data_IF_568985432281
#
_entry.id   IF_568985432281
#
_cell.length_a   1.000
_cell.length_b   1.000
_cell.length_c   1.000
_cell.angle_alpha   90.00
_cell.angle_beta   90.00
_cell.angle_gamma   90.00
#
_symmetry.space_group_name_H-M   'P 1'
#
loop_
_entity.id
_entity.type
_entity.pdbx_description
1 polymer ?
#
# COMPACT_ATOMS: atom_id res chain seq x y z
N UNK A 1 9.35 20.33 34.60
CA UNK A 1 9.26 18.73 34.44
C UNK A 1 10.14 17.83 35.52
N UNK A 2 9.97 17.30 36.66
CA UNK A 2 11.35 16.65 37.18
C UNK A 2 12.04 15.73 36.23
N UNK A 3 13.24 15.27 36.83
CA UNK A 3 13.76 14.71 35.70
C UNK A 3 14.94 13.78 36.90
N UNK A 4 14.96 12.61 36.14
CA UNK A 4 15.89 11.42 37.21
C UNK A 4 17.22 11.29 35.84
N UNK A 5 18.43 11.19 36.96
CA UNK A 5 19.58 10.93 36.00
C UNK A 5 20.08 9.55 35.48
N UNK A 6 19.88 9.70 34.41
CA UNK A 6 20.72 8.30 33.59
C UNK A 6 21.97 8.33 33.34
N UNK A 7 22.72 7.17 32.50
CA UNK A 7 23.63 6.78 31.94
C UNK A 7 24.08 6.03 31.06
N UNK A 8 24.75 6.33 30.14
CA UNK A 8 25.04 5.29 28.73
C UNK A 8 26.77 5.90 28.80
N UNK A 9 27.15 5.10 27.76
CA UNK A 9 28.94 5.25 27.48
C UNK A 9 29.43 6.42 27.40
N UNK A 10 28.43 7.24 27.04
CA UNK A 10 28.96 8.11 27.05
C UNK A 10 29.05 9.61 27.90
N UNK A 11 28.37 8.83 29.45
CA UNK A 11 28.40 9.62 30.57
C UNK A 11 26.75 10.20 31.01
N UNK A 12 26.81 11.01 32.01
CA UNK A 12 25.13 11.46 32.41
C UNK A 12 24.35 12.06 31.48
N UNK A 13 22.94 12.03 31.77
CA UNK A 13 21.77 12.78 31.38
C UNK A 13 20.65 12.72 32.09
N UNK A 14 19.73 14.35 31.68
CA UNK A 14 18.42 13.95 32.37
C UNK A 14 17.56 13.42 31.50
N UNK A 15 16.86 12.47 32.07
CA UNK A 15 15.48 12.03 31.49
C UNK A 15 14.61 12.46 32.01
N UNK A 16 13.28 12.74 31.72
CA UNK A 16 12.11 12.78 32.71
C UNK A 16 11.56 11.72 33.31
N UNK A 17 11.02 12.42 34.52
CA UNK A 17 10.46 11.13 35.36
C UNK A 17 9.70 10.31 34.69
N UNK A 18 8.68 10.40 34.22
CA UNK A 18 7.31 9.68 33.84
C UNK A 18 8.07 8.84 32.65
N UNK A 19 8.90 9.51 31.73
CA UNK A 19 9.23 8.47 30.62
C UNK A 19 9.81 7.71 30.82
N UNK A 20 9.62 6.26 30.13
CA UNK A 20 10.30 5.08 29.47
C UNK A 20 11.27 4.78 29.21
N UNK A 21 11.53 5.61 28.31
CA UNK A 21 12.55 5.73 27.49
C UNK A 21 14.04 6.37 28.55
N UNK A 22 14.85 6.02 27.98
CA UNK A 22 16.46 5.82 28.74
C UNK A 22 17.26 7.31 28.29
N UNK A 23 18.73 7.14 28.62
CA UNK A 23 19.98 7.96 28.24
C UNK A 23 20.28 7.98 27.03
N UNK A 24 20.07 7.10 25.95
CA UNK A 24 20.10 6.78 24.64
C UNK A 24 18.92 7.34 23.81
N UNK A 25 18.07 7.47 23.78
CA UNK A 25 16.65 8.26 23.92
C UNK A 25 16.41 9.30 23.70
N UNK A 26 16.98 9.77 25.19
CA UNK A 26 17.01 11.32 25.35
C UNK A 26 18.07 11.89 24.75
N UNK A 27 19.32 11.36 24.44
CA UNK A 27 20.80 12.02 23.54
C UNK A 27 19.76 11.93 21.99
N UNK A 28 19.13 11.27 21.22
CA UNK A 28 18.29 11.38 20.46
C UNK A 28 17.25 12.49 20.28
N UNK A 29 16.52 12.72 20.63
CA UNK A 29 15.72 13.93 21.21
C UNK A 29 16.84 14.84 20.89
N UNK A 30 18.07 15.40 22.13
CA UNK A 30 18.47 16.42 21.98
C UNK A 30 19.14 16.89 20.78
N UNK A 31 19.89 15.64 20.04
CA UNK A 31 20.76 16.18 18.82
C UNK A 31 19.84 15.55 17.11
N UNK A 32 18.74 15.27 17.68
CA UNK A 32 17.72 15.46 15.78
C UNK A 32 16.60 15.78 16.09
N UNK A 33 16.89 17.25 16.18
CA UNK A 33 15.51 18.03 16.15
C UNK A 33 15.19 18.57 14.64
N UNK A 34 15.02 17.65 13.66
CA UNK A 34 14.93 17.44 12.17
C UNK A 34 13.12 16.94 11.70
N UNK A 35 12.58 17.72 10.95
CA UNK A 35 11.18 17.55 10.80
C UNK A 35 10.05 16.58 11.91
N UNK A 36 8.86 16.34 11.81
CA UNK A 36 7.83 15.81 12.99
C UNK A 36 7.59 14.27 12.67
N UNK A 37 8.24 13.56 11.40
CA UNK A 37 8.07 12.41 11.13
C UNK A 37 8.76 11.60 11.96
N UNK A 38 7.33 10.94 12.58
CA UNK A 38 8.03 9.51 13.39
C UNK A 38 7.82 8.15 12.66
N UNK A 39 8.04 7.02 13.37
CA UNK A 39 7.80 5.66 12.75
C UNK A 39 6.88 5.50 12.95
N UNK A 40 5.82 4.90 11.91
CA UNK A 40 4.36 4.81 12.17
C UNK A 40 3.87 3.30 13.78
N UNK A 41 3.19 2.97 14.00
CA UNK A 41 2.86 2.23 15.11
C UNK A 41 2.98 0.66 14.22
N UNK A 42 2.92 0.48 13.38
CA UNK A 42 3.44 -0.75 12.27
C UNK A 42 4.59 -1.26 13.33
N UNK A 43 5.68 0.21 13.17
CA UNK A 43 7.19 -0.82 12.68
C UNK A 43 7.18 -0.51 14.95
N UNK A 44 6.68 0.10 15.55
CA UNK A 44 6.84 0.18 17.03
C UNK A 44 6.10 -1.39 16.88
N UNK A 45 5.20 -1.30 16.55
CA UNK A 45 4.81 -3.37 17.09
C UNK A 45 5.34 -4.41 16.30
N UNK A 46 5.98 -4.17 15.47
CA UNK A 46 6.73 -5.21 15.18
C UNK A 46 8.50 -5.35 15.90
N UNK A 47 8.47 -3.98 16.13
CA UNK A 47 9.88 -3.57 17.04
C UNK A 47 9.84 -5.02 18.28
N UNK A 48 8.41 -4.55 18.99
CA UNK A 48 8.13 -4.97 19.96
C UNK A 48 7.76 -6.58 19.62
N UNK A 49 7.55 -6.97 18.45
CA UNK A 49 7.44 -8.80 17.97
C UNK A 49 8.69 -9.51 18.28
N UNK A 50 9.83 -8.25 17.31
CA UNK A 50 11.56 -8.96 17.71
C UNK A 50 12.14 -9.25 18.88
N UNK A 51 11.41 -8.17 19.41
CA UNK A 51 12.19 -8.27 21.26
C UNK A 51 11.63 -9.14 21.91
N UNK A 52 10.59 -9.61 21.87
CA UNK A 52 9.66 -10.53 22.33
C UNK A 52 10.10 -12.29 21.44
N UNK A 53 10.38 -12.38 20.30
CA UNK A 53 10.92 -13.37 19.81
C UNK A 53 12.53 -13.99 20.29
N UNK A 54 12.94 -12.78 20.04
CA UNK A 54 14.44 -12.65 20.40
C UNK A 54 14.27 -13.24 21.95
N UNK A 55 13.58 -12.64 22.96
CA UNK A 55 13.96 -13.19 24.40
C UNK A 55 13.35 -14.51 24.60
N UNK A 56 12.17 -14.99 23.57
CA UNK A 56 11.83 -16.53 24.12
C UNK A 56 12.92 -17.51 23.31
N UNK A 57 13.32 -16.96 22.41
CA UNK A 57 14.30 -17.70 21.46
C UNK A 57 15.99 -17.94 22.40
N UNK A 58 16.56 -16.78 23.23
CA UNK A 58 17.51 -16.72 23.90
C UNK A 58 17.45 -17.53 25.32
N UNK A 59 16.00 -17.81 25.73
CA UNK A 59 15.51 -18.85 26.71
C UNK A 59 15.44 -20.36 26.19
N UNK A 60 15.18 -20.00 25.08
CA UNK A 60 15.24 -22.17 24.89
C UNK A 60 17.02 -22.20 24.84
N UNK A 61 17.36 -21.25 23.91
CA UNK A 61 19.16 -21.78 23.78
C UNK A 61 19.64 -21.59 25.07
N UNK A 62 19.43 -21.32 26.78
CA UNK A 62 19.82 -21.38 27.22
C UNK A 62 21.05 -19.62 27.55
N UNK A 63 20.98 -19.29 26.66
CA UNK A 63 21.61 -17.29 26.60
C UNK A 63 20.39 -16.28 27.22
N UNK A 64 19.68 -16.30 27.83
CA UNK A 64 19.02 -15.54 29.15
C UNK A 64 18.06 -16.46 30.01
N UNK A 65 18.51 -16.00 31.44
CA UNK A 65 17.56 -16.93 32.38
C UNK A 65 15.65 -17.01 31.99
N UNK A 66 15.70 -17.80 32.48
CA UNK A 66 13.66 -17.88 32.24
C UNK A 66 13.33 -16.72 32.63
N UNK A 67 13.65 -16.82 33.61
CA UNK A 67 12.56 -15.80 34.51
C UNK A 67 12.94 -14.40 34.25
N UNK A 68 13.89 -13.82 33.67
CA UNK A 68 14.16 -12.40 33.00
C UNK A 68 13.38 -12.45 31.54
N UNK A 69 13.36 -13.32 30.64
CA UNK A 69 12.76 -13.61 29.56
C UNK A 69 11.20 -13.22 29.72
N UNK A 70 10.60 -14.38 30.87
CA UNK A 70 9.13 -13.67 30.88
C UNK A 70 8.93 -12.16 31.25
N UNK A 71 9.61 -11.93 31.61
CA UNK A 71 9.41 -10.25 32.12
C UNK A 71 9.69 -9.40 30.90
N UNK A 72 10.45 -9.88 30.12
CA UNK A 72 10.83 -9.04 28.74
C UNK A 72 9.63 -9.28 28.29
N UNK A 73 9.48 -10.66 27.93
CA UNK A 73 8.46 -11.05 27.28
C UNK A 73 7.01 -10.37 27.37
N UNK A 74 6.62 -10.28 28.34
CA UNK A 74 5.34 -9.42 29.09
C UNK A 74 5.89 -8.04 28.71
N UNK A 75 6.42 -7.41 29.46
CA UNK A 75 6.82 -5.93 28.61
C UNK A 75 6.70 -5.85 27.46
N UNK A 76 7.47 -6.97 26.35
CA UNK A 76 7.30 -6.33 24.81
C UNK A 76 5.71 -6.58 24.50
N UNK A 77 5.09 -7.73 25.20
CA UNK A 77 3.81 -7.81 24.78
C UNK A 77 3.19 -6.40 24.67
N UNK A 78 2.98 -5.55 25.66
CA UNK A 78 2.45 -4.27 26.23
C UNK A 78 2.85 -3.38 25.05
N UNK A 79 4.30 -3.37 24.69
CA UNK A 79 4.37 -2.39 23.66
C UNK A 79 3.89 -3.07 21.92
N UNK A 80 3.55 -4.37 22.07
CA UNK A 80 3.00 -4.68 20.73
C UNK A 80 1.36 -4.65 20.84
N UNK A 81 0.52 -4.51 22.38
CA UNK A 81 -0.46 -4.13 22.11
C UNK A 81 -0.77 -2.65 22.24
N UNK A 82 0.44 -1.67 22.03
CA UNK A 82 -0.10 -0.61 21.98
C UNK A 82 -0.11 0.75 23.35
N UNK A 83 0.12 -0.06 24.23
CA UNK A 83 -0.08 0.41 25.40
C UNK A 83 1.37 1.89 26.07
N UNK A 84 1.83 1.66 25.43
CA UNK A 84 3.45 2.83 25.19
C UNK A 84 3.47 3.43 24.21
N UNK A 85 2.77 3.53 23.16
CA UNK A 85 3.13 4.09 21.72
C UNK A 85 3.57 5.62 21.77
N UNK A 86 3.40 6.14 23.46
CA UNK A 86 3.64 7.95 23.49
C UNK A 86 5.01 7.54 23.94
N UNK A 87 5.69 6.30 24.21
CA UNK A 87 7.33 6.48 24.43
C UNK A 87 7.95 5.94 23.45
N UNK A 88 7.64 5.89 21.97
CA UNK A 88 8.63 5.92 21.29
C UNK A 88 8.54 7.42 20.46
N UNK A 89 8.84 8.88 21.01
CA UNK A 89 9.02 9.62 20.58
C UNK A 89 9.94 10.40 19.36
N UNK A 90 11.06 9.16 18.86
CA UNK A 90 11.43 9.90 17.60
C UNK A 90 11.73 10.34 16.74
N UNK A 91 12.16 11.03 16.03
CA UNK A 91 11.56 11.24 14.65
C UNK A 91 12.60 10.09 13.41
N UNK A 92 11.98 10.01 12.17
CA UNK A 92 12.61 9.20 10.80
C UNK A 92 14.16 9.96 11.00
N UNK A 93 14.16 10.91 11.03
CA UNK A 93 15.30 11.73 10.78
C UNK A 93 16.63 11.51 11.66
N UNK A 94 16.96 10.25 12.27
CA UNK A 94 18.33 10.00 13.09
C UNK A 94 19.23 9.09 12.29
N UNK A 95 20.02 8.38 12.84
CA UNK A 95 21.00 7.13 12.34
C UNK A 95 20.35 6.93 11.46
N UNK A 96 20.84 6.42 10.60
CA UNK A 96 20.14 5.47 9.11
C UNK A 96 20.51 4.02 9.34
N UNK A 97 20.57 3.38 10.16
CA UNK A 97 20.72 2.18 11.00
C UNK A 97 19.31 2.01 11.63
N UNK A 98 18.73 2.84 12.49
CA UNK A 98 17.66 3.26 13.49
C UNK A 98 18.41 2.67 14.30
N UNK A 99 19.50 2.95 15.25
CA UNK A 99 19.90 2.48 16.01
C UNK A 99 19.35 3.13 17.50
N UNK A 100 18.82 4.80 17.41
CA UNK A 100 18.17 5.23 18.77
C UNK A 100 16.55 4.40 18.88
N UNK A 101 15.78 4.51 17.56
CA UNK A 101 14.67 3.73 17.86
C UNK A 101 14.81 1.92 18.58
N UNK A 102 16.19 2.12 18.02
CA UNK A 102 16.21 0.29 18.34
C UNK A 102 16.37 0.25 20.08
N UNK A 103 17.64 1.25 20.75
CA UNK A 103 17.34 1.13 21.93
C UNK A 103 16.41 1.78 22.51
N UNK A 104 15.64 3.02 22.14
CA UNK A 104 14.32 3.39 22.45
C UNK A 104 13.33 2.61 22.99
N UNK A 105 13.19 1.04 21.82
CA UNK A 105 12.27 -0.15 22.24
C UNK A 105 13.05 -1.07 23.22
N UNK A 106 14.72 -0.94 23.39
CA UNK A 106 15.24 -1.53 24.71
C UNK A 106 14.94 -1.20 26.03
N UNK A 107 15.12 0.03 25.90
CA UNK A 107 15.12 0.64 27.19
C UNK A 107 13.38 0.79 27.60
N UNK A 108 12.32 1.36 27.01
CA UNK A 108 11.55 1.20 27.23
C UNK A 108 10.76 -0.16 28.00
N UNK A 109 10.96 -1.29 27.10
CA UNK A 109 10.78 -3.07 27.25
C UNK A 109 11.65 -2.88 28.90
N UNK A 110 13.22 -2.31 28.93
CA UNK A 110 13.67 -2.80 30.20
C UNK A 110 13.06 -2.04 31.56
N UNK A 111 12.81 -1.01 31.26
CA UNK A 111 12.07 -0.14 31.77
C UNK A 111 10.66 -0.74 32.62
N UNK A 112 9.90 -1.14 31.62
CA UNK A 112 8.44 -1.93 32.03
C UNK A 112 8.94 -3.23 32.69
N UNK A 113 10.07 -4.10 32.29
CA UNK A 113 10.13 -5.25 32.90
C UNK A 113 10.71 -5.45 34.39
N UNK A 114 11.84 -4.09 34.48
CA UNK A 114 11.99 -3.56 35.31
C UNK A 114 10.77 -3.34 36.70
N UNK A 115 10.00 -2.12 36.18
CA UNK A 115 8.97 -1.34 36.98
C UNK A 115 8.16 -2.88 38.00
N UNK A 116 7.87 -4.04 37.02
CA UNK A 116 7.05 -5.67 37.52
C UNK A 116 8.12 -6.54 38.44
N UNK A 117 9.37 -5.73 38.49
CA UNK A 117 10.19 -6.49 39.25
C UNK A 117 10.67 -5.16 40.92
N UNK A 118 9.32 -4.20 40.51
CA UNK A 118 9.85 -3.29 42.18
C UNK A 118 10.81 -2.30 41.81
N UNK A 119 11.58 -2.43 41.00
CA UNK A 119 12.70 -1.59 40.85
C UNK A 119 12.33 0.10 40.34
N UNK A 120 12.88 0.83 40.11
CA UNK A 120 12.93 2.42 39.90
C UNK A 120 12.98 2.63 38.66
N UNK A 121 12.74 3.14 37.68
CA UNK A 121 12.99 3.71 35.87
C UNK A 121 14.52 4.02 36.12
N UNK A 122 15.25 3.45 35.04
CA UNK A 122 16.42 3.75 34.94
C UNK A 122 17.15 2.87 35.70
N UNK A 123 16.89 1.98 36.74
CA UNK A 123 17.91 1.22 37.09
C UNK A 123 18.77 0.76 36.65
N UNK A 124 18.27 -0.38 35.21
CA UNK A 124 18.67 -0.96 35.00
C UNK A 124 19.37 -2.24 34.86
N UNK A 125 18.41 -2.89 36.03
CA UNK A 125 18.96 -4.21 36.47
C UNK A 125 17.42 -4.41 37.57
N UNK A 126 17.23 -5.86 37.34
CA UNK A 126 17.78 -7.25 36.81
C UNK A 126 17.73 -6.97 35.21
N UNK A 127 16.78 -5.94 34.59
CA UNK A 127 16.87 -6.55 33.11
C UNK A 127 17.67 -4.91 32.99
N UNK A 128 18.64 -5.20 31.81
CA UNK A 128 19.79 -4.26 31.09
C UNK A 128 19.18 -4.30 29.83
N UNK A 129 18.86 -3.10 29.33
CA UNK A 129 18.24 -2.90 27.49
C UNK A 129 19.14 -3.74 26.72
N UNK A 130 20.89 -3.30 26.82
CA UNK A 130 21.68 -3.95 25.85
C UNK A 130 21.93 -5.50 26.09
N UNK A 131 22.17 -6.09 27.43
CA UNK A 131 23.00 -7.67 27.54
C UNK A 131 21.67 -8.71 28.03
N UNK A 132 20.24 -8.11 28.22
CA UNK A 132 19.16 -8.83 28.45
C UNK A 132 18.20 -8.40 27.06
N UNK A 133 17.25 -7.38 26.42
CA UNK A 133 16.66 -7.00 25.79
C UNK A 133 17.31 -7.47 24.14
N UNK A 134 18.45 -6.46 24.17
CA UNK A 134 19.31 -6.63 22.67
C UNK A 134 19.80 -8.00 23.13
N UNK A 135 19.98 -9.29 23.61
CA UNK A 135 20.36 -10.32 23.55
C UNK A 135 20.82 -11.08 21.99
N UNK A 136 21.92 -11.29 21.59
CA UNK A 136 22.14 -11.82 20.52
C UNK A 136 21.75 -11.36 19.49
N UNK A 137 21.70 -10.11 18.87
CA UNK A 137 21.09 -8.61 18.11
C UNK A 137 22.04 -7.53 18.19
N UNK A 138 22.26 -7.25 16.97
CA UNK A 138 22.50 -5.78 16.35
C UNK A 138 21.45 -5.03 15.81
N UNK A 139 21.11 -3.58 16.31
CA UNK A 139 20.71 -2.80 15.90
C UNK A 139 20.31 -3.06 13.66
N UNK A 140 21.78 -3.82 13.32
CA UNK A 140 21.91 -3.60 11.87
C UNK A 140 20.96 -4.48 11.50
N UNK A 141 20.41 -6.30 12.10
CA UNK A 141 19.75 -6.82 11.61
C UNK A 141 18.57 -7.08 12.33
N UNK A 142 18.28 -6.86 13.94
CA UNK A 142 16.81 -6.35 13.93
C UNK A 142 16.09 -5.47 13.75
N UNK A 143 16.51 -4.05 13.01
CA UNK A 143 15.47 -3.18 12.94
C UNK A 143 15.28 -3.38 11.02
N UNK A 144 16.01 -4.06 10.58
CA UNK A 144 15.32 -4.42 8.78
C UNK A 144 14.75 -5.32 9.00
N UNK A 145 14.67 -6.55 10.22
CA UNK A 145 13.47 -7.31 10.44
C UNK A 145 12.75 -7.14 10.88
N UNK A 146 12.68 -5.73 11.47
CA UNK A 146 11.37 -5.22 12.07
C UNK A 146 10.60 -4.52 10.70
N UNK A 147 11.47 -3.90 10.06
CA UNK A 147 10.51 -3.44 8.69
C UNK A 147 10.07 -4.75 8.17
N UNK A 148 10.42 -6.16 7.65
CA UNK A 148 10.02 -6.83 6.99
C UNK A 148 8.66 -7.17 7.86
N UNK A 149 8.75 -7.80 9.12
CA UNK A 149 7.98 -7.78 10.00
C UNK A 149 6.92 -7.57 9.76
N UNK A 150 6.45 -5.42 10.12
CA UNK A 150 6.20 -4.45 9.75
C UNK A 150 5.19 -4.68 8.49
N UNK A 151 5.95 -4.62 7.34
CA UNK A 151 5.10 -4.40 6.15
C UNK A 151 4.91 -5.45 5.75
N UNK A 152 5.07 -7.06 6.10
CA UNK A 152 4.27 -8.20 5.96
C UNK A 152 2.93 -8.32 6.40
N UNK A 153 2.69 -7.64 7.81
CA UNK A 153 1.56 -7.78 8.34
C UNK A 153 0.75 -6.37 7.85
N UNK A 154 0.84 -5.69 7.40
CA UNK A 154 0.36 -4.37 6.71
C UNK A 154 -0.27 -5.40 5.45
N UNK A 155 0.46 -5.38 4.58
CA UNK A 155 0.32 -6.38 3.56
C UNK A 155 -1.05 -7.11 3.89
N UNK A 156 -0.76 -8.46 5.01
CA UNK A 156 -1.69 -9.69 4.88
C UNK A 156 -3.12 -8.32 5.69
N UNK A 157 -2.90 -8.25 6.55
CA UNK A 157 -4.05 -7.74 7.58
C UNK A 157 -4.72 -6.48 7.16
N UNK A 158 -4.45 -5.58 6.29
CA UNK A 158 -4.94 -4.47 6.04
C UNK A 158 -5.10 -4.14 4.26
N UNK A 159 -4.12 -4.08 3.62
CA UNK A 159 -4.07 -3.93 2.14
C UNK A 159 -4.61 -5.27 1.06
N UNK A 160 -4.14 -6.47 1.56
CA UNK A 160 -4.87 -7.62 1.05
C UNK A 160 -6.26 -7.17 0.92
N UNK A 161 -7.14 -7.35 1.91
CA UNK A 161 -8.30 -7.69 2.29
C UNK A 161 -8.98 -6.46 1.70
N UNK A 162 -8.47 -5.15 1.40
CA UNK A 162 -8.89 -3.66 1.19
C UNK A 162 -8.97 -3.86 -0.22
N UNK A 163 -7.93 -4.17 -1.24
CA UNK A 163 -7.80 -4.84 -2.74
C UNK A 163 -8.99 -5.60 -2.76
N UNK A 164 -9.06 -7.08 -2.44
CA UNK A 164 -10.11 -8.01 -2.35
C UNK A 164 -11.26 -7.24 -2.47
N UNK A 165 -12.22 -6.15 -1.16
CA UNK A 165 -12.89 -6.31 -1.12
C UNK A 165 -12.62 -5.18 -2.56
N UNK A 166 -12.70 -3.99 -2.91
CA UNK A 166 -12.76 -3.09 -3.80
C UNK A 166 -12.87 -3.87 -5.61
N UNK A 167 -12.15 -5.03 -5.47
CA UNK A 167 -11.84 -5.86 -6.52
C UNK A 167 -13.52 -6.78 -6.23
N UNK A 168 -14.38 -7.32 -5.38
CA UNK A 168 -15.42 -7.84 -5.50
C UNK A 168 -16.45 -6.87 -5.56
N UNK A 169 -16.39 -6.23 -5.36
CA UNK A 169 -17.53 -4.68 -5.45
C UNK A 169 -17.49 -4.69 -7.14
N UNK A 170 -16.22 -3.94 -7.85
CA UNK A 170 -16.02 -3.87 -9.08
C UNK A 170 -16.46 -4.92 -9.82
N UNK A 171 -16.16 -6.48 -9.03
CA UNK A 171 -16.74 -7.93 -10.01
C UNK A 171 -18.25 -7.37 -10.02
N UNK A 172 -19.13 -7.27 -9.09
CA UNK A 172 -20.71 -7.70 -9.13
C UNK A 172 -21.08 -6.14 -10.30
N UNK A 173 -20.51 -5.33 -9.93
CA UNK A 173 -20.53 -3.53 -11.42
C UNK A 173 -20.42 -4.57 -12.71
N UNK A 174 -19.45 -4.83 -12.83
CA UNK A 174 -19.17 -5.60 -14.25
C UNK A 174 -20.17 -6.72 -14.52
N UNK A 175 -20.48 -8.04 -13.85
CA UNK A 175 -21.55 -8.26 -13.87
C UNK A 175 -23.05 -7.77 -13.68
N UNK A 176 -23.24 -6.94 -12.95
CA UNK A 176 -24.21 -6.35 -13.19
C UNK A 176 -24.87 -5.44 -14.69
N UNK A 177 -23.74 -5.12 -14.95
CA UNK A 177 -23.50 -4.14 -16.11
C UNK A 177 -22.90 -5.10 -17.53
N UNK A 178 -23.36 -5.98 -17.82
CA UNK A 178 -22.84 -7.11 -19.05
C UNK A 178 -24.13 -6.74 -20.32
N UNK A 179 -24.79 -5.92 -20.09
CA UNK A 179 -25.90 -6.05 -21.09
C UNK A 179 -25.78 -4.70 -21.31
N UNK A 180 -25.22 -3.86 -20.36
CA UNK A 180 -24.95 -2.10 -21.00
C UNK A 180 -24.03 -1.49 -22.08
N UNK A 181 -24.84 -1.45 -23.57
CA UNK A 181 -23.51 -1.69 -24.95
C UNK A 181 -23.74 0.26 -24.80
N UNK A 182 -22.26 0.22 -24.48
CA UNK A 182 -22.12 2.05 -24.66
C UNK A 182 -21.04 2.23 -25.46
N UNK A 183 -20.80 3.21 -26.26
CA UNK A 183 -19.67 3.43 -26.88
C UNK A 183 -18.16 3.48 -26.03
N UNK A 184 -17.24 2.28 -26.59
CA UNK A 184 -15.64 2.75 -26.01
C UNK A 184 -15.08 4.27 -26.41
N UNK A 185 -14.22 4.51 -25.61
CA UNK A 185 -12.95 5.57 -25.90
C UNK A 185 -11.80 4.98 -25.70
N UNK A 186 -11.37 6.19 -26.89
CA UNK A 186 -9.48 5.97 -26.90
C UNK A 186 -9.14 7.42 -27.52
N UNK A 187 -7.95 7.86 -26.65
CA UNK A 187 -7.82 8.97 -27.07
C UNK A 187 -8.63 10.24 -26.37
N UNK A 188 -9.69 9.71 -25.35
CA UNK A 188 -10.95 10.15 -24.98
C UNK A 188 -11.48 11.27 -26.16
N UNK A 189 -11.54 10.08 -27.41
CA UNK A 189 -12.21 10.35 -28.89
C UNK A 189 -13.39 8.69 -28.79
N UNK A 190 -15.00 8.91 -29.90
CA UNK A 190 -14.88 8.48 -30.07
C UNK A 190 -14.90 7.19 -30.05
N UNK A 191 -14.84 5.67 -30.00
CA UNK A 191 -14.41 4.71 -30.32
C UNK A 191 -15.71 3.82 -30.95
N UNK A 192 -15.51 2.11 -31.11
CA UNK A 192 -16.54 0.89 -31.19
C UNK A 192 -17.68 0.78 -30.08
N UNK A 193 -18.40 0.32 -29.98
CA UNK A 193 -19.01 -0.29 -28.92
C UNK A 193 -17.91 -1.17 -27.87
N UNK A 194 -18.54 -1.00 -26.82
CA UNK A 194 -18.38 -2.28 -25.80
C UNK A 194 -19.39 -2.58 -24.54
N UNK A 195 -19.29 -3.40 -23.74
CA UNK A 195 -20.77 -2.54 -23.00
C UNK A 195 -19.90 -2.28 -21.45
N UNK A 196 -20.54 -1.68 -20.57
CA UNK A 196 -19.75 -1.07 -19.65
C UNK A 196 -19.52 -2.42 -18.19
N UNK A 197 -20.13 -3.34 -18.41
CA UNK A 197 -19.41 -4.67 -17.89
C UNK A 197 -18.01 -4.69 -18.31
N UNK A 198 -17.86 -5.20 -19.09
CA UNK A 198 -16.66 -5.32 -19.85
C UNK A 198 -15.50 -3.99 -19.65
N UNK A 199 -15.64 -2.69 -19.71
CA UNK A 199 -15.22 -1.88 -19.63
C UNK A 199 -14.84 -2.20 -17.76
N UNK A 200 -15.60 -2.33 -17.09
CA UNK A 200 -15.38 -2.73 -15.14
C UNK A 200 -14.57 -3.78 -14.98
N UNK A 201 -14.64 -5.01 -15.95
CA UNK A 201 -13.81 -5.72 -16.09
C UNK A 201 -12.50 -6.16 -15.97
N UNK A 202 -12.02 -4.97 -16.50
CA UNK A 202 -10.55 -4.84 -17.09
C UNK A 202 -10.48 -3.63 -15.78
N UNK A 203 -10.65 -3.25 -15.27
CA UNK A 203 -10.42 -2.61 -13.38
C UNK A 203 -10.12 -4.01 -12.15
N UNK A 204 -11.52 -5.05 -12.67
CA UNK A 204 -10.69 -5.89 -11.60
C UNK A 204 -9.88 -6.93 -12.42
N UNK A 205 -9.48 -6.86 -13.69
CA UNK A 205 -8.40 -7.70 -14.04
C UNK A 205 -7.19 -6.85 -13.49
N UNK A 206 -7.04 -5.33 -13.40
CA UNK A 206 -5.87 -4.91 -12.75
C UNK A 206 -5.95 -4.81 -11.17
N UNK A 207 -6.65 -5.11 -10.38
CA UNK A 207 -6.71 -5.69 -8.94
C UNK A 207 -6.49 -6.68 -8.83
N UNK A 208 -6.46 -8.33 -9.72
CA UNK A 208 -6.49 -9.11 -9.57
C UNK A 208 -4.46 -9.59 -9.79
N UNK A 209 -4.48 -8.55 -10.93
CA UNK A 209 -2.96 -8.81 -10.96
C UNK A 209 -1.73 -8.27 -10.05
N UNK A 210 -3.16 -6.60 -9.71
CA UNK A 210 -1.71 -5.77 -8.38
C UNK A 210 -1.91 -7.52 -6.82
N UNK A 211 -2.87 -8.03 -6.72
CA UNK A 211 -2.69 -8.83 -5.88
C UNK A 211 -2.38 -10.24 -5.61
N UNK A 212 -2.07 -10.53 -6.89
CA UNK A 212 -0.27 -11.40 -7.31
C UNK A 212 0.62 -10.74 -7.10
N UNK A 213 0.74 -9.56 -7.45
CA UNK A 213 2.57 -8.81 -7.12
C UNK A 213 2.58 -8.63 -5.79
N UNK A 214 1.70 -8.03 -5.19
CA UNK A 214 1.65 -8.20 -3.41
C UNK A 214 2.01 -9.13 -3.42
N UNK A 215 1.43 -11.25 -3.66
CA UNK A 215 1.98 -12.10 -3.34
C UNK A 215 3.61 -12.34 -3.19
N UNK A 216 3.83 -11.55 -4.46
CA UNK A 216 5.19 -12.46 -5.15
C UNK A 216 6.22 -11.50 -4.42
N UNK A 217 5.89 -9.77 -3.63
CA UNK A 217 6.42 -9.38 -2.88
C UNK A 217 6.96 -9.78 -1.19
N UNK A 218 5.88 -10.30 -0.81
CA UNK A 218 5.69 -10.90 0.28
C UNK A 218 6.48 -11.76 0.69
N UNK A 219 7.26 -12.60 -0.16
CA UNK A 219 8.23 -13.43 -0.64
C UNK A 219 9.67 -13.18 0.09
N UNK A 220 9.78 -12.23 -0.22
CA UNK A 220 11.05 -11.45 -0.29
C UNK A 220 11.15 -10.78 1.31
N UNK A 221 10.12 -10.12 1.73
CA UNK A 221 9.86 -9.91 2.88
C UNK A 221 9.83 -11.01 4.30
N UNK A 222 9.46 -12.11 3.57
CA UNK A 222 9.62 -13.44 4.83
C UNK A 222 10.97 -13.85 5.40
N UNK A 223 12.05 -13.02 4.45
CA UNK A 223 13.33 -13.69 4.40
C UNK A 223 13.95 -12.76 5.53
N UNK A 224 14.20 -12.76 6.55
CA UNK A 224 14.76 -12.18 7.70
C UNK A 224 16.39 -12.06 7.95
N UNK A 225 16.94 -10.77 7.85
CA UNK A 225 18.06 -10.20 7.89
C UNK A 225 18.55 -11.25 9.86
N UNK A 226 17.85 -11.10 10.95
CA UNK A 226 17.74 -11.62 12.27
C UNK A 226 18.82 -12.60 12.42
N UNK A 227 19.87 -12.66 13.08
CA UNK A 227 21.06 -13.45 13.42
C UNK A 227 22.46 -13.41 12.97
N UNK A 228 22.65 -12.38 11.91
CA UNK A 228 23.17 -12.11 11.39
C UNK A 228 24.47 -10.97 12.22
N UNK A 229 23.57 -10.31 12.79
CA UNK A 229 24.46 -9.29 14.43
C UNK A 229 25.43 -7.64 13.63
N UNK A 230 26.12 -7.47 13.56
CA UNK A 230 27.34 -6.85 13.39
C UNK A 230 27.32 -6.42 11.81
N UNK A 231 27.39 -7.68 10.87
CA UNK A 231 27.71 -7.43 9.54
C UNK A 231 27.31 -8.55 8.86
N UNK A 232 26.77 -9.73 9.50
CA UNK A 232 26.02 -10.81 8.54
C UNK A 232 26.91 -12.33 9.08
N UNK A 233 28.00 -12.12 9.79
CA UNK A 233 28.59 -13.27 10.80
C UNK A 233 27.97 -13.85 11.56
N UNK A 234 26.89 -13.50 12.56
CA UNK A 234 26.48 -13.87 13.63
C UNK A 234 27.48 -14.05 14.95
N UNK A 235 28.49 -12.97 15.08
CA UNK A 235 29.39 -12.98 16.44
C UNK A 235 28.38 -12.51 17.42
N UNK A 236 28.46 -13.28 18.37
CA UNK A 236 27.87 -13.85 19.68
C UNK A 236 26.95 -14.00 19.80
N UNK A 237 25.86 -14.71 18.81
CA UNK A 237 24.98 -15.40 18.66
C UNK A 237 25.21 -16.65 18.85
N UNK A 238 24.23 -17.62 19.22
CA UNK A 238 23.84 -18.73 19.31
C UNK A 238 23.57 -19.41 17.83
N UNK A 239 24.58 -20.56 17.78
CA UNK A 239 24.41 -20.93 16.11
C UNK A 239 22.98 -21.18 15.80
N UNK A 240 22.15 -21.53 16.52
CA UNK A 240 20.77 -21.62 15.96
C UNK A 240 20.13 -20.57 16.39
N UNK A 241 19.87 -19.50 16.50
CA UNK A 241 19.31 -18.11 17.00
C UNK A 241 18.51 -17.66 15.97
N UNK A 242 19.19 -17.54 14.76
CA UNK A 242 18.58 -17.23 13.29
C UNK A 242 17.41 -17.99 13.41
N UNK A 243 17.71 -19.67 12.92
CA UNK A 243 16.32 -20.05 12.64
C UNK A 243 15.51 -19.97 13.67
N UNK A 244 15.77 -20.08 14.57
CA UNK A 244 14.57 -20.12 15.89
C UNK A 244 13.70 -19.20 16.17
N UNK A 245 14.43 -17.95 16.31
CA UNK A 245 14.03 -16.61 16.52
C UNK A 245 13.15 -16.37 14.79
N UNK A 246 13.50 -16.79 13.88
CA UNK A 246 12.54 -16.43 12.78
C UNK A 246 11.13 -17.56 12.90
N UNK A 247 11.77 -18.51 13.36
CA UNK A 247 10.69 -19.92 13.72
C UNK A 247 9.52 -19.00 14.76
N UNK A 248 10.46 -17.87 15.50
CA UNK A 248 9.19 -18.16 16.51
C UNK A 248 8.16 -16.65 15.56
N UNK A 249 9.20 -15.49 15.16
CA UNK A 249 8.32 -14.73 14.58
C UNK A 249 7.27 -15.44 13.97
N UNK A 250 7.43 -16.29 13.05
CA UNK A 250 6.35 -16.98 12.19
C UNK A 250 5.20 -17.42 13.31
N UNK A 251 5.27 -18.03 14.31
CA UNK A 251 4.90 -18.48 15.41
C UNK A 251 3.97 -17.46 15.97
N UNK A 252 4.40 -16.17 16.56
CA UNK A 252 3.87 -15.37 17.17
C UNK A 252 2.99 -14.54 15.58
N UNK A 253 3.03 -14.29 14.48
CA UNK A 253 2.58 -13.75 13.40
C UNK A 253 1.08 -14.71 13.29
N UNK A 254 1.83 -16.04 12.67
CA UNK A 254 1.01 -16.77 11.53
C UNK A 254 1.58 -16.21 10.24
N UNK A 255 2.60 -15.87 10.05
CA UNK A 255 2.71 -15.22 8.81
C UNK A 255 4.51 -16.17 8.15
N UNK A 256 4.65 -16.89 7.25
CA UNK A 256 5.80 -17.88 7.13
C UNK A 256 7.11 -17.53 7.05
N UNK A 257 7.68 -16.78 8.50
CA UNK A 257 8.92 -15.94 8.14
C UNK A 257 9.99 -17.01 8.71
N UNK A 258 10.94 -17.19 7.76
CA UNK A 258 12.49 -18.35 7.63
C UNK A 258 13.68 -17.04 7.82
N UNK A 259 14.88 -17.48 8.26
CA UNK A 259 15.78 -16.87 8.69
C UNK A 259 16.29 -16.84 6.75
N UNK A 260 17.19 -15.63 6.22
CA UNK A 260 17.63 -15.45 5.42
C UNK A 260 18.67 -15.99 4.66
N UNK A 261 18.98 -16.39 2.94
CA UNK A 261 19.71 -17.75 3.89
C UNK A 261 21.31 -16.97 3.36
N UNK A 262 21.53 -15.81 3.29
CA UNK A 262 22.85 -14.85 3.16
C UNK A 262 21.97 -13.60 4.14
N UNK A 263 22.84 -13.73 5.07
CA UNK A 263 23.16 -12.45 5.76
C UNK A 263 23.88 -11.10 5.57
N UNK A 264 24.91 -11.83 4.91
CA UNK A 264 25.61 -10.09 4.40
C UNK A 264 24.84 -9.42 3.09
N UNK A 265 24.09 -10.00 2.12
CA UNK A 265 23.01 -9.38 1.66
C UNK A 265 21.87 -8.88 2.75
N UNK A 266 21.27 -9.75 3.34
CA UNK A 266 20.27 -9.31 3.98
C UNK A 266 20.12 -7.88 4.84
N UNK A 267 21.50 -7.88 5.62
CA UNK A 267 21.81 -6.49 6.14
C UNK A 267 22.10 -5.51 5.29
N UNK A 268 22.83 -5.90 4.39
CA UNK A 268 23.44 -4.16 3.56
C UNK A 268 22.58 -4.27 2.20
N UNK A 269 21.65 -5.05 1.82
CA UNK A 269 20.90 -5.20 0.49
C UNK A 269 19.83 -4.25 1.12
N UNK A 270 18.35 -3.83 0.84
CA UNK A 270 17.40 -3.41 1.02
C UNK A 270 15.86 -4.01 -0.07
N UNK A 271 16.64 -4.96 -1.15
CA UNK A 271 15.70 -5.31 -2.21
C UNK A 271 14.77 -6.03 -2.51
N UNK A 272 13.71 -6.32 -0.79
CA UNK A 272 12.87 -6.81 -0.49
C UNK A 272 11.96 -5.92 -0.43
N UNK A 273 12.76 -4.59 0.52
CA UNK A 273 11.53 -3.24 0.20
C UNK A 273 11.71 -2.43 -0.82
N UNK A 274 12.46 -2.29 -1.80
CA UNK A 274 12.45 -1.74 -2.71
C UNK A 274 11.79 -2.45 -3.89
N UNK A 275 11.39 -4.04 -4.12
CA UNK A 275 10.36 -4.52 -4.41
C UNK A 275 9.14 -4.64 -4.34
N UNK A 276 8.81 -4.54 -2.97
CA UNK A 276 7.20 -4.29 -2.61
C UNK A 276 6.61 -2.89 -3.11
N UNK A 277 8.06 -1.75 -2.43
CA UNK A 277 7.57 -0.59 -3.04
C UNK A 277 6.99 -0.77 -4.63
N UNK A 278 7.88 -1.16 -5.74
CA UNK A 278 7.20 -1.45 -6.95
C UNK A 278 6.08 -2.34 -7.24
N UNK A 279 5.80 -3.14 -6.34
CA UNK A 279 4.44 -3.73 -6.54
C UNK A 279 3.50 -2.35 -5.98
N UNK A 280 3.61 -1.71 -4.79
CA UNK A 280 2.75 -0.57 -4.46
C UNK A 280 2.68 0.01 -5.59
N UNK A 281 4.10 0.66 -6.11
CA UNK A 281 3.67 1.56 -6.76
C UNK A 281 2.74 0.76 -8.00
N UNK A 282 2.78 0.38 -8.57
CA UNK A 282 2.14 -0.57 -9.68
C UNK A 282 0.27 -0.76 -9.41
N UNK A 283 0.43 -1.50 -8.35
CA UNK A 283 -1.17 -1.34 -7.74
C UNK A 283 -1.85 0.56 -7.51
N UNK A 284 -0.83 1.22 -7.59
CA UNK A 284 -1.47 2.86 -7.27
C UNK A 284 -1.45 3.28 -9.07
N UNK A 285 -0.51 2.84 -9.65
CA UNK A 285 -0.93 2.90 -10.98
C UNK A 285 -2.02 2.76 -11.48
N UNK A 286 -2.80 1.18 -11.26
CA UNK A 286 -4.05 1.04 -11.38
C UNK A 286 -4.75 2.03 -11.26
N UNK A 287 -5.33 1.99 -9.51
CA UNK A 287 -6.15 2.75 -8.81
C UNK A 287 -6.25 3.88 -9.50
N UNK A 288 -4.98 4.74 -9.67
CA UNK A 288 -5.32 6.14 -10.69
C UNK A 288 -5.87 6.20 -11.97
N UNK A 289 -5.95 4.59 -12.68
CA UNK A 289 -6.42 4.56 -14.11
C UNK A 289 -7.92 4.64 -13.46
N UNK A 290 -8.27 3.96 -12.48
CA UNK A 290 -9.75 3.17 -12.03
C UNK A 290 -10.37 4.67 -11.47
N UNK A 291 -9.42 5.31 -10.78
CA UNK A 291 -10.18 6.35 -10.30
C UNK A 291 -10.28 7.48 -11.01
N UNK A 292 -9.65 7.48 -12.35
CA UNK A 292 -9.99 8.89 -13.19
C UNK A 292 -11.27 8.29 -14.39
N UNK A 293 -10.82 6.87 -14.95
CA UNK A 293 -12.15 6.45 -15.52
C UNK A 293 -13.48 6.80 -15.07
N UNK A 294 -13.62 6.48 -13.63
CA UNK A 294 -14.85 6.33 -12.99
C UNK A 294 -15.28 7.81 -13.06
N UNK A 295 -14.43 8.99 -12.71
CA UNK A 295 -14.57 10.44 -12.65
C UNK A 295 -15.10 11.38 -13.80
N UNK A 296 -14.42 10.86 -14.63
CA UNK A 296 -14.44 10.64 -16.57
C UNK A 296 -16.00 10.61 -16.57
N UNK A 297 -16.42 9.34 -16.38
CA UNK A 297 -17.84 8.20 -16.45
C UNK A 297 -18.54 9.39 -16.19
N UNK A 298 -18.68 9.63 -14.42
CA UNK A 298 -19.94 10.58 -13.62
C UNK A 298 -19.61 11.97 -14.07
N UNK A 299 -18.69 12.75 -14.50
CA UNK A 299 -18.30 14.00 -15.01
C UNK A 299 -19.77 14.87 -15.40
N UNK A 300 -19.84 16.20 -15.12
CA UNK A 300 -21.40 16.68 -15.52
C UNK A 300 -21.90 16.99 -14.52
N UNK A 301 -23.71 16.70 -14.14
CA UNK A 301 -24.54 15.52 -14.72
C UNK A 301 -24.56 16.29 -16.25
N UNK A 302 -24.74 17.06 -16.62
CA UNK A 302 -25.25 17.94 -18.04
C UNK A 302 -24.59 18.23 -19.15
N UNK A 303 -23.37 18.69 -18.47
CA UNK A 303 -22.40 19.22 -19.46
C UNK A 303 -21.39 18.55 -19.65
N UNK A 304 -21.27 17.25 -19.16
CA UNK A 304 -19.65 16.14 -19.19
C UNK A 304 -20.42 15.19 -19.70
N UNK A 305 -19.64 14.07 -19.42
CA UNK A 305 -20.11 12.36 -19.89
C UNK A 305 -21.66 11.67 -18.79
N UNK A 306 -21.63 11.65 -17.91
CA UNK A 306 -22.44 11.84 -16.93
C UNK A 306 -23.35 10.37 -17.41
N UNK A 307 -21.85 9.28 -18.05
CA UNK A 307 -22.90 7.80 -17.77
C UNK A 307 -23.29 6.80 -16.85
N UNK A 308 -22.67 7.29 -15.80
CA UNK A 308 -22.58 6.73 -14.47
C UNK A 308 -23.18 7.84 -12.84
N UNK A 309 -23.60 7.53 -12.20
CA UNK A 309 -24.09 8.14 -11.03
C UNK A 309 -22.56 7.65 -10.06
N UNK A 310 -22.67 8.45 -9.36
CA UNK A 310 -21.45 8.40 -8.02
C UNK A 310 -22.70 8.34 -6.82
N UNK A 311 -22.48 8.51 -5.53
CA UNK A 311 -22.75 8.67 -4.40
C UNK A 311 -22.44 10.45 -4.07
N UNK A 312 -23.16 10.51 -3.59
CA UNK A 312 -23.31 12.37 -2.76
C UNK A 312 -22.93 11.91 -1.60
N UNK A 313 -21.46 12.25 -1.46
CA UNK A 313 -21.35 12.48 0.00
C UNK A 313 -20.94 13.65 1.09
N UNK A 314 -20.76 14.44 0.08
CA UNK A 314 -20.59 16.00 0.88
C UNK A 314 -21.38 17.25 -0.43
N UNK A 315 -21.37 18.20 0.12
CA UNK A 315 -21.62 19.71 -0.29
C UNK A 315 -20.39 19.66 -1.17
N UNK A 316 -20.42 19.84 -2.69
CA UNK A 316 -19.33 20.33 -3.32
C UNK A 316 -18.99 21.58 -3.51
N UNK A 317 -19.42 22.09 -2.97
CA UNK A 317 -18.78 23.77 -3.23
C UNK A 317 -19.79 24.81 -2.24
N UNK A 318 -19.14 25.67 -1.70
CA UNK A 318 -19.63 26.92 -0.98
C UNK A 318 -20.45 27.91 -1.53
N UNK A 319 -20.50 27.95 -3.02
CA UNK A 319 -21.22 29.23 -3.67
C UNK A 319 -21.69 28.35 -4.76
N UNK A 320 -21.99 27.34 -5.09
CA UNK A 320 -22.75 26.47 -5.94
C UNK A 320 -23.91 25.44 -5.68
N UNK A 321 -24.71 25.46 -5.34
CA UNK A 321 -25.65 24.99 -4.40
C UNK A 321 -26.07 23.88 -5.31
N UNK A 322 -25.90 22.67 -5.15
CA UNK A 322 -26.11 21.34 -5.50
C UNK A 322 -25.06 20.48 -6.17
N UNK A 323 -24.13 21.55 -6.53
CA UNK A 323 -22.91 20.50 -7.10
C UNK A 323 -21.97 19.10 -6.21
N UNK A 324 -22.10 18.41 -6.97
CA UNK A 324 -21.59 17.37 -6.28
C UNK A 324 -19.88 17.00 -6.93
N UNK A 325 -19.10 16.84 -6.40
CA UNK A 325 -17.40 16.27 -7.10
C UNK A 325 -17.04 14.68 -6.62
N UNK A 326 -16.63 14.22 -7.67
CA UNK A 326 -16.10 13.32 -7.21
C UNK A 326 -14.60 12.94 -6.55
N UNK A 327 -15.35 12.71 -5.03
CA UNK A 327 -14.08 13.29 -3.68
C UNK A 327 -13.19 12.49 -3.56
N UNK A 328 -13.95 10.91 -3.64
CA UNK A 328 -13.42 9.89 -3.38
C UNK A 328 -12.12 9.48 -4.60
N UNK A 329 -12.84 9.87 -6.08
CA UNK A 329 -11.61 10.08 -7.23
C UNK A 329 -10.40 10.94 -6.86
N UNK A 330 -11.01 12.16 -6.13
CA UNK A 330 -9.73 12.77 -5.86
C UNK A 330 -8.51 12.72 -4.72
N UNK A 331 -9.14 12.03 -3.73
CA UNK A 331 -8.60 11.09 -2.82
C UNK A 331 -7.86 10.02 -3.11
N UNK A 332 -8.43 9.44 -3.74
CA UNK A 332 -7.32 8.06 -4.37
C UNK A 332 -6.14 8.71 -5.38
N UNK A 333 -6.31 9.72 -6.04
CA UNK A 333 -5.60 10.45 -7.20
C UNK A 333 -4.22 11.31 -6.17
N UNK A 334 -4.39 11.73 -5.41
CA UNK A 334 -3.82 12.42 -3.94
C UNK A 334 -2.87 10.99 -3.84
N UNK A 335 -3.12 9.86 -2.68
CA UNK A 335 -2.63 9.05 -2.18
C UNK A 335 -2.03 8.50 -3.45
N UNK A 336 -2.17 8.33 -4.58
CA UNK A 336 -1.53 7.54 -5.97
C UNK A 336 -0.31 8.52 -6.14
N UNK A 337 -0.41 9.69 -5.80
CA UNK A 337 0.79 11.04 -6.08
C UNK A 337 1.88 10.66 -4.80
N UNK A 338 1.50 10.71 -3.31
CA UNK A 338 1.92 10.17 -2.35
C UNK A 338 2.70 9.01 -2.39
N UNK A 339 2.23 7.62 -2.97
CA UNK A 339 3.01 6.94 -3.13
C UNK A 339 3.92 7.08 -4.14
N UNK A 340 4.00 7.02 -5.00
CA UNK A 340 5.05 7.36 -6.25
C UNK A 340 6.11 8.40 -5.84
N UNK A 341 5.83 9.53 -4.90
CA UNK A 341 7.01 9.79 -4.76
C UNK A 341 7.57 8.83 -3.08
N UNK A 342 6.86 8.08 -2.30
CA UNK A 342 7.26 7.65 -1.49
C UNK A 342 8.18 6.33 -2.15
N UNK A 343 7.97 5.68 -3.44
CA UNK A 343 8.68 4.60 -4.22
C UNK A 343 9.98 5.27 -4.70
N UNK A 344 10.08 6.81 -5.26
CA UNK A 344 11.18 6.90 -5.48
C UNK A 344 12.27 7.46 -4.48
N UNK A 345 11.62 7.58 -3.05
CA UNK A 345 12.12 7.45 -1.47
C UNK A 345 13.04 6.28 -1.15
N UNK A 346 12.15 5.39 -2.03
CA UNK A 346 12.84 3.90 -1.23
C UNK A 346 13.95 3.53 -2.37
N UNK A 347 13.68 3.97 -3.17
CA UNK A 347 14.88 3.74 -4.53
C UNK A 347 15.65 4.50 -4.09
N UNK A 348 16.33 5.46 -3.87
CA UNK A 348 17.27 6.45 -3.72
C UNK A 348 17.67 5.74 -2.38
N UNK A 349 17.30 5.25 -1.49
CA UNK A 349 17.31 5.01 -0.27
C UNK A 349 17.71 3.69 -0.45
N UNK A 350 17.15 2.59 -0.86
CA UNK A 350 17.80 1.08 -1.62
C UNK A 350 19.38 1.05 -2.01
N UNK A 351 19.42 1.84 -2.73
CA UNK A 351 20.61 1.79 -3.40
C UNK A 351 21.42 2.66 -2.94
N UNK A 352 21.74 2.96 -1.68
CA UNK A 352 22.83 3.65 -0.81
C UNK A 352 23.40 2.38 0.14
N UNK A 353 23.48 1.47 0.22
CA UNK A 353 23.76 0.68 0.99
C UNK A 353 25.57 0.63 0.74
N UNK A 354 26.19 0.45 1.21
CA UNK A 354 27.87 0.51 1.65
C UNK A 354 28.19 -0.50 1.82
N UNK A 355 29.31 -1.49 1.64
CA UNK A 355 29.93 -2.55 2.31
C UNK A 355 28.89 -3.36 2.76
N UNK A 356 28.55 -3.92 4.39
CA UNK A 356 27.76 -4.67 5.02
C UNK A 356 26.45 -3.47 5.27
N UNK A 357 25.98 -2.53 5.48
CA UNK A 357 25.08 -1.94 5.69
C UNK A 357 24.16 -0.62 4.72
N UNK A 358 22.61 -0.85 5.23
CA UNK A 358 22.34 0.51 4.18
C UNK A 358 22.02 1.35 5.75
N UNK A 359 22.30 2.41 5.37
CA UNK A 359 22.06 3.57 6.88
C UNK A 359 20.84 4.53 6.21
N UNK A 360 19.86 4.02 5.41
CA UNK A 360 18.98 4.63 4.84
C UNK A 360 17.29 4.03 5.60
N UNK A 361 17.68 3.21 6.62
CA UNK A 361 16.70 1.75 7.07
C UNK A 361 15.63 3.13 7.65
N UNK A 362 15.50 3.77 8.40
CA UNK A 362 14.40 4.63 9.07
C UNK A 362 13.29 5.49 8.12
N UNK A 363 13.84 6.02 6.91
CA UNK A 363 13.49 6.52 5.98
C UNK A 363 12.58 5.28 4.93
N UNK A 364 13.76 4.23 4.12
CA UNK A 364 12.78 3.44 4.02
C UNK A 364 11.53 2.30 4.44
N UNK A 365 11.33 2.53 5.91
CA UNK A 365 10.37 2.17 6.80
C UNK A 365 9.41 3.24 6.91
N UNK A 366 9.77 4.22 7.28
CA UNK A 366 8.55 5.46 7.29
C UNK A 366 7.69 5.06 5.82
N UNK A 367 8.40 5.74 4.42
CA UNK A 367 8.01 5.50 3.38
C UNK A 367 7.13 4.00 3.02
N UNK A 368 7.65 3.10 2.96
CA UNK A 368 7.11 1.71 2.87
C UNK A 368 5.78 1.67 3.41
N UNK A 369 5.69 1.69 4.76
CA UNK A 369 4.49 1.70 5.87
C UNK A 369 3.57 2.58 6.08
N UNK A 370 3.47 4.09 5.24
CA UNK A 370 3.09 4.89 4.99
C UNK A 370 2.24 4.44 3.51
N UNK A 371 3.22 4.31 2.52
CA UNK A 371 2.01 3.62 1.32
C UNK A 371 1.42 2.19 1.13
N UNK A 372 1.81 1.47 2.04
CA UNK A 372 0.86 0.38 2.50
C UNK A 372 -0.70 0.70 3.36
N UNK A 373 -0.32 1.85 4.16
CA UNK A 373 -1.57 2.10 4.78
C UNK A 373 -2.50 3.25 4.19
N UNK A 374 -1.74 4.07 3.42
CA UNK A 374 -2.61 4.63 2.54
C UNK A 374 -3.32 4.16 1.27
N UNK A 375 -2.89 3.30 0.66
CA UNK A 375 -3.42 2.44 -0.26
C UNK A 375 -4.72 1.53 0.27
N UNK A 376 -4.54 1.02 1.64
CA UNK A 376 -5.59 0.41 2.16
C UNK A 376 -6.92 1.35 2.25
N UNK A 377 -6.04 2.23 3.24
CA UNK A 377 -7.45 3.32 3.53
C UNK A 377 -7.99 3.41 2.18
N UNK A 378 -7.20 4.20 1.11
CA UNK A 378 -8.19 4.37 0.19
C UNK A 378 -8.98 3.71 -0.59
N UNK A 379 -8.55 2.66 -0.88
CA UNK A 379 -9.22 1.28 -1.15
C UNK A 379 -10.46 0.88 -0.49
N UNK A 380 -10.15 1.03 0.81
CA UNK A 380 -11.63 1.08 2.00
C UNK A 380 -12.66 2.28 1.18
N UNK A 381 -12.17 3.41 1.73
CA UNK A 381 -12.80 4.56 1.61
C UNK A 381 -13.59 4.65 -0.24
N UNK A 382 -12.93 4.23 -1.06
CA UNK A 382 -12.79 4.31 -2.26
C UNK A 382 -14.30 3.18 -3.19
N UNK A 383 -13.98 2.24 -1.95
CA UNK A 383 -15.35 1.24 -2.06
C UNK A 383 -16.52 1.19 -1.38
N UNK A 384 -16.38 1.80 0.14
CA UNK A 384 -17.83 2.36 0.33
C UNK A 384 -17.92 3.36 0.30
N UNK A 385 -17.69 4.77 0.05
CA UNK A 385 -18.33 5.22 -0.64
C UNK A 385 -18.04 6.01 -1.85
N UNK A 386 -17.75 5.70 -3.16
CA UNK A 386 -17.78 5.57 -4.01
C UNK A 386 -18.42 4.03 -5.25
N UNK A 387 -17.65 2.80 -5.05
CA UNK A 387 -17.76 1.86 -5.79
C UNK A 387 -19.60 1.35 -5.89
N UNK A 388 -19.53 0.63 -4.17
CA UNK A 388 -20.74 0.37 -4.03
C UNK A 388 -22.06 0.94 -4.64
N UNK A 389 -21.75 2.31 -4.21
CA UNK A 389 -23.10 2.81 -5.22
C UNK A 389 -23.39 3.53 -5.96
N UNK A 390 -21.95 3.08 -7.15
CA UNK A 390 -22.48 3.31 -8.78
C UNK A 390 -23.39 2.75 -9.94
N UNK A 391 -24.23 3.56 -10.25
CA UNK A 391 -25.46 3.40 -10.75
C UNK A 391 -25.19 3.69 -12.30
N UNK A 392 -25.43 3.21 -13.58
CA UNK A 392 -25.55 3.32 -14.81
C UNK A 392 -26.53 4.55 -14.87
N UNK A 393 -26.35 5.22 -16.28
CA UNK A 393 -27.07 6.42 -16.55
C UNK A 393 -27.27 5.99 -17.81
N UNK A 394 -28.68 4.95 -18.27
CA UNK A 394 -29.22 4.39 -19.86
C UNK A 394 -29.15 5.28 -20.55
N UNK A 395 -30.27 6.55 -20.13
CA UNK A 395 -30.52 7.60 -20.91
C UNK A 395 -29.37 8.22 -21.73
N UNK A 396 -28.31 8.93 -21.06
CA UNK A 396 -27.01 8.99 -21.28
C UNK A 396 -26.30 8.34 -22.09
N UNK A 397 -25.63 6.92 -21.96
CA UNK A 397 -24.88 5.81 -22.88
C UNK A 397 -25.69 5.35 -23.69
N UNK A 398 -27.20 5.15 -23.86
CA UNK A 398 -27.90 5.24 -25.15
C UNK A 398 -28.11 6.50 -26.13
N UNK A 399 -28.20 8.05 -25.44
CA UNK A 399 -27.87 8.88 -26.31
C UNK A 399 -26.34 8.95 -27.29
N UNK A 400 -25.50 8.48 -26.42
CA UNK A 400 -23.86 8.66 -26.76
C UNK A 400 -23.86 7.70 -27.94
N UNK A 401 -24.14 6.43 -27.62
CA UNK A 401 -24.07 5.56 -28.77
C UNK A 401 -24.84 5.50 -29.53
N UNK A 402 -26.45 5.61 -29.91
CA UNK A 402 -26.98 5.91 -31.28
C UNK A 402 -26.42 7.44 -31.71
N UNK A 403 -26.05 8.46 -31.70
CA UNK A 403 -24.97 9.36 -31.90
C UNK A 403 -23.64 9.06 -32.63
N UNK A 404 -22.88 7.95 -32.09
CA UNK A 404 -22.06 7.87 -32.14
C UNK A 404 -21.46 7.40 -33.91
N UNK A 405 -20.73 8.50 -34.54
CA UNK A 405 -20.12 8.03 -36.10
C UNK A 405 -19.33 6.67 -35.82
N UNK A 406 -18.65 6.23 -34.82
CA UNK A 406 -18.01 5.16 -34.62
C UNK A 406 -18.65 3.75 -35.33
N UNK A 407 -19.85 3.86 -35.06
CA UNK A 407 -21.06 2.74 -35.42
C UNK A 407 -20.92 2.41 -37.10
N UNK A 408 -20.27 3.39 -37.63
CA UNK A 408 -19.88 3.18 -39.19
C UNK A 408 -19.04 1.65 -39.41
N UNK A 409 -18.31 1.48 -38.52
CA UNK A 409 -17.22 0.37 -38.23
C UNK A 409 -18.15 -1.00 -38.88
N UNK A 410 -19.29 -0.96 -38.49
CA UNK A 410 -20.11 -2.24 -38.86
C UNK A 410 -20.47 -2.43 -40.69
N UNK A 411 -20.22 -1.42 -40.78
CA UNK A 411 -20.85 -1.14 -42.24
C UNK A 411 -19.35 -1.73 -43.28
N UNK A 412 -18.13 -2.06 -42.50
CA UNK A 412 -16.79 -1.79 -43.32
C UNK A 412 -16.59 -3.87 -44.35
N UNK A 413 -17.38 -4.47 -43.73
CA UNK A 413 -17.77 -5.79 -44.32
C UNK A 413 -18.35 -5.59 -45.30
N UNK A 414 -19.26 -4.79 -45.59
CA UNK A 414 -20.33 -4.79 -46.56
C UNK A 414 -19.74 -3.90 -47.77
N UNK A 415 -19.78 -2.45 -47.36
CA UNK A 415 -19.17 -1.11 -48.28
C UNK A 415 -18.01 -1.06 -48.26
N UNK A 416 -16.56 -1.63 -47.81
CA UNK A 416 -15.53 -1.53 -47.12
C UNK A 416 -14.93 -0.14 -46.92
N UNK A 417 -13.98 0.13 -46.49
CA UNK A 417 -13.49 0.80 -45.68
C UNK A 417 -13.59 2.49 -46.35
N UNK A 418 -13.26 2.70 -47.21
CA UNK A 418 -13.43 3.95 -47.89
C UNK A 418 -14.70 4.43 -47.77
N UNK A 419 -15.99 4.12 -48.39
CA UNK A 419 -16.93 4.16 -48.29
C UNK A 419 -17.66 4.25 -46.65
N UNK A 420 -16.93 3.69 -45.71
CA UNK A 420 -17.30 3.31 -44.53
C UNK A 420 -16.87 5.18 -43.92
N UNK A 421 -15.52 5.85 -44.23
CA UNK A 421 -15.17 6.99 -44.19
C UNK A 421 -15.67 8.07 -44.81
N UNK A 422 -16.64 7.95 -46.11
CA UNK A 422 -17.00 8.82 -46.38
C UNK A 422 -18.64 9.01 -46.21
N UNK A 423 -18.99 8.18 -45.93
CA UNK A 423 -20.64 8.32 -45.07
C UNK A 423 -19.88 8.76 -43.08
N UNK A 424 -19.01 8.28 -42.78
CA UNK A 424 -19.00 8.95 -41.27
C UNK A 424 -18.56 10.49 -41.35
N UNK A 425 -17.27 10.96 -42.28
CA UNK A 425 -17.19 12.02 -42.76
C UNK A 425 -18.24 13.26 -43.47
N UNK A 426 -18.90 12.61 -43.97
CA UNK A 426 -20.16 13.67 -44.91
C UNK A 426 -21.66 13.35 -43.80
N UNK A 427 -21.47 12.61 -42.68
CA UNK A 427 -22.15 12.39 -41.67
C UNK A 427 -22.34 13.56 -40.47
N UNK A 428 -21.09 14.06 -40.45
CA UNK A 428 -20.21 14.53 -39.12
C UNK A 428 -20.64 16.34 -39.99
N UNK A 429 -19.88 16.34 -41.13
CA UNK A 429 -20.14 17.36 -41.81
C UNK A 429 -21.42 18.40 -42.34
N UNK A 430 -22.38 17.13 -42.59
CA UNK A 430 -24.08 17.84 -42.53
C UNK A 430 -24.80 17.53 -41.56
N UNK A 431 -24.45 17.32 -40.27
CA UNK A 431 -24.94 17.30 -39.14
C UNK A 431 -26.46 16.08 -39.37
N UNK A 432 -26.49 14.98 -40.64
CA UNK A 432 -26.86 13.84 -40.79
C UNK A 432 -26.65 12.36 -39.91
N UNK A 433 -27.59 11.45 -39.31
CA UNK A 433 -27.33 10.58 -39.33
C UNK A 433 -26.30 9.23 -40.45
N UNK A 434 -25.69 8.54 -40.00
CA UNK A 434 -25.36 8.00 -40.52
C UNK A 434 -25.94 6.77 -41.62
N UNK A 435 -27.23 6.60 -41.29
CA UNK A 435 -28.14 5.88 -42.00
C UNK A 435 -28.55 6.55 -43.17
N UNK A 436 -28.94 7.72 -42.95
CA UNK A 436 -29.02 8.69 -43.79
C UNK A 436 -28.24 8.97 -44.87
N UNK A 437 -27.08 8.98 -44.43
CA UNK A 437 -25.82 9.33 -45.38
C UNK A 437 -25.57 8.13 -45.96
N UNK A 438 -25.31 7.10 -45.60
CA UNK A 438 -25.75 5.71 -46.25
C UNK A 438 -25.54 5.38 -47.37
N UNK A 439 -27.82 5.58 -47.22
CA UNK A 439 -28.65 5.73 -47.94
C UNK A 439 -28.57 6.70 -49.04
N UNK A 440 -28.82 7.99 -48.85
CA UNK A 440 -28.26 8.69 -49.61
C UNK A 440 -27.39 8.92 -51.33
N UNK A 441 -26.24 8.34 -50.52
CA UNK A 441 -24.82 7.85 -51.10
C UNK A 441 -25.37 6.57 -52.39
N UNK A 442 -26.35 5.60 -51.99
CA UNK A 442 -26.50 4.44 -52.63
C UNK A 442 -25.90 3.46 -52.17
N UNK A 443 -25.47 3.58 -50.86
CA UNK A 443 -24.08 2.00 -50.62
C UNK A 443 -24.73 1.20 -49.74
N UNK A 444 -25.78 1.50 -49.32
CA UNK A 444 -27.26 0.21 -48.44
C UNK A 444 -28.74 0.80 -48.74
N UNK A 445 -29.79 0.22 -48.53
CA UNK A 445 -30.91 0.18 -48.33
C UNK A 445 -31.28 0.42 -46.70
N UNK A 446 -32.32 1.35 -46.84
CA UNK A 446 -32.40 1.65 -44.79
C UNK A 446 -32.75 0.08 -43.87
N UNK A 447 -33.46 -1.18 -44.60
CA UNK A 447 -33.26 -2.09 -43.90
C UNK A 447 -32.01 -2.81 -43.62
N UNK A 448 -31.07 -3.14 -45.23
CA UNK A 448 -29.46 -3.53 -44.88
C UNK A 448 -29.07 -2.71 -43.28
N UNK A 449 -29.02 -1.55 -43.78
CA UNK A 449 -28.47 -0.63 -42.37
C UNK A 449 -28.76 -1.11 -41.31
N UNK A 450 -30.34 -1.33 -40.97
CA UNK A 450 -30.43 -1.76 -39.42
C UNK A 450 -30.17 -3.17 -39.45
N UNK A 451 -30.01 -3.82 -40.22
CA UNK A 451 -29.66 -5.33 -40.27
C UNK A 451 -28.32 -5.34 -39.82
N UNK A 452 -27.49 -4.62 -40.69
CA UNK A 452 -25.86 -4.73 -40.48
C UNK A 452 -25.09 -4.16 -38.96
N UNK A 453 -26.09 -2.59 -38.84
CA UNK A 453 -25.77 -1.71 -37.79
C UNK A 453 -26.29 -1.95 -36.44
N UNK A 454 -25.73 -2.93 -35.88
CA UNK A 454 -26.37 -3.48 -34.38
C UNK A 454 -25.22 -3.23 -33.33
N UNK A 455 -25.46 -2.11 -32.50
CA UNK A 455 -24.19 -1.96 -31.24
C UNK A 455 -24.00 -3.29 -30.59
N UNK A 456 -25.21 -4.13 -30.08
CA UNK A 456 -24.87 -5.03 -29.39
C UNK A 456 -24.34 -6.28 -30.26
N UNK A 457 -24.06 -6.13 -31.21
CA UNK A 457 -23.26 -7.54 -32.12
C UNK A 457 -21.77 -6.83 -32.37
N UNK A 458 -21.49 -5.78 -31.95
CA UNK A 458 -20.12 -4.71 -31.80
C UNK A 458 -19.22 -5.30 -30.88
N UNK A 459 -19.98 -6.31 -30.13
CA UNK A 459 -19.02 -5.73 -28.41
C UNK A 459 -17.88 -7.27 -28.04
N UNK A 460 -17.84 -8.29 -29.22
CA UNK A 460 -17.28 -9.36 -29.30
C UNK A 460 -17.02 -9.95 -30.61
N UNK A 461 -16.07 -10.84 -30.68
CA UNK A 461 -15.45 -11.14 -31.93
C UNK A 461 -16.74 -11.70 -32.86
N UNK A 462 -16.70 -11.36 -34.23
CA UNK A 462 -17.75 -12.07 -35.12
C UNK A 462 -17.85 -14.02 -35.19
N UNK A 463 -18.58 -14.34 -34.97
CA UNK A 463 -18.76 -15.89 -34.95
C UNK A 463 -19.00 -16.03 -36.54
N UNK A 464 -17.37 -16.69 -36.98
CA UNK A 464 -17.64 -17.23 -37.96
C UNK A 464 -19.06 -18.03 -38.74
#
# INVERSE_FOLDING_TARGET
>A
MQTRIEHDTMGEIEVPNEALWGAQTQRSLQNFKIGQERLPRAMIRAMGLVKKAAAITNAELEQLPQDLSQYIVDAAQEVIDGKWDSQFPLVVWQTGSGTQSNMNCNEVIANIANQKLGQALGAQKPVHPNDHVNRAQSTNDSFPTAIHVAASLQINELLIPAVEQLKATLQRKSDEFQDIVKIGRTHLQDATPLTLGQEFSGYVSQLEHGLIRLQQALTGLYELPLGGTAVGTGLNAHPDYAVKAAAQLALLTGLPFVTAPNKFEALAGRDAAVFASGALKTLAVSLNKIANDIRWLASGPRCGFGEIRIPENEPGSSIMPGKVNPTQSEAMTMVVAQVLGNDTTINVAGASGNFELNVFMPVIAYNLLQSIQLLSDACNSFNDHCAVGIEPNRDKIDHFLHNSLMLVTALNPVIGYENSAKVAKTAYKENKTLKQVAVELGLVTAEQFDEVVKPEKMVSPNSK
#
